data_IF_717050313610
#
_entry.id   IF_717050313610
#
_cell.length_a   1.000
_cell.length_b   1.000
_cell.length_c   1.000
_cell.angle_alpha   90.00
_cell.angle_beta   90.00
_cell.angle_gamma   90.00
#
_symmetry.space_group_name_H-M   'P 1'
#
loop_
_entity.id
_entity.type
_entity.pdbx_description
1 polymer ?
#
# COMPACT_ATOMS: atom_id res chain seq x y z
N UNK A 1 -9.45 -3.84 -10.06
CA UNK A 1 -8.50 -4.65 -8.46
C UNK A 1 -7.08 -3.12 -8.19
N UNK A 2 -8.32 -2.78 -6.55
CA UNK A 2 -6.99 -1.09 -6.19
C UNK A 2 -5.80 -2.26 -5.46
N UNK A 3 -4.57 -2.21 -5.63
CA UNK A 3 -3.52 -2.50 -5.09
C UNK A 3 -3.29 -1.72 -4.74
N UNK A 4 -3.34 -1.70 -3.13
CA UNK A 4 -2.90 -0.79 -1.87
C UNK A 4 -1.26 -0.69 -2.08
N UNK A 5 -0.75 0.70 -1.30
CA UNK A 5 0.59 0.81 -1.41
C UNK A 5 1.31 -0.15 -1.39
N UNK A 6 1.32 -1.27 -0.37
CA UNK A 6 2.00 -1.92 0.48
C UNK A 6 2.16 -3.44 -0.73
N UNK A 7 1.78 -2.93 -1.70
CA UNK A 7 1.83 -4.35 -2.73
C UNK A 7 2.99 -3.86 -3.91
N UNK A 8 3.45 -2.84 -3.83
CA UNK A 8 4.28 -2.24 -5.05
C UNK A 8 5.67 -2.10 -5.14
N UNK A 9 6.34 -3.11 -5.91
CA UNK A 9 7.45 -4.16 -5.25
C UNK A 9 8.85 -2.50 -5.83
N UNK A 10 9.59 -3.02 -4.77
CA UNK A 10 11.07 -1.85 -5.16
C UNK A 10 11.15 -1.30 -6.73
N UNK A 11 11.29 -2.64 -7.70
CA UNK A 11 11.51 -1.84 -9.27
C UNK A 11 10.46 -0.78 -9.59
N UNK A 12 9.65 -0.82 -9.15
CA UNK A 12 8.53 0.47 -9.36
C UNK A 12 8.81 1.65 -8.28
N UNK A 13 9.73 1.98 -7.98
CA UNK A 13 10.19 2.88 -7.28
C UNK A 13 11.25 3.76 -8.12
N UNK A 14 10.17 5.22 -7.91
CA UNK A 14 11.12 6.07 -9.10
C UNK A 14 11.70 7.35 -7.96
N UNK A 15 13.27 7.58 -7.79
CA UNK A 15 13.62 8.81 -7.68
C UNK A 15 13.62 9.98 -8.54
N UNK A 16 13.70 11.27 -9.06
CA UNK A 16 13.03 11.86 -7.45
C UNK A 16 12.16 12.56 -7.60
N UNK A 17 11.01 12.51 -6.54
CA UNK A 17 10.07 14.01 -6.67
C UNK A 17 10.64 14.81 -6.31
N UNK A 18 10.96 16.25 -7.13
CA UNK A 18 11.43 17.33 -5.97
C UNK A 18 10.38 17.93 -4.94
N UNK A 19 11.70 17.21 -3.98
CA UNK A 19 11.05 17.76 -2.15
C UNK A 19 11.54 19.12 -2.05
N UNK A 20 10.72 19.89 -1.56
CA UNK A 20 11.35 21.36 -0.67
C UNK A 20 11.68 20.98 0.00
N UNK A 21 13.28 21.19 0.70
CA UNK A 21 14.41 20.46 1.81
C UNK A 21 13.48 20.55 3.22
N UNK A 22 13.00 19.14 3.73
CA UNK A 22 12.87 19.38 4.94
C UNK A 22 11.99 17.52 4.72
N UNK A 23 11.02 17.53 3.82
CA UNK A 23 10.32 15.95 3.91
C UNK A 23 10.86 14.28 3.69
N UNK A 24 12.62 14.75 4.10
CA UNK A 24 12.90 13.77 2.88
C UNK A 24 13.40 12.17 3.59
N UNK A 25 12.25 11.77 3.97
CA UNK A 25 12.32 9.95 4.30
C UNK A 25 10.96 9.33 4.64
N UNK A 26 9.90 10.19 4.65
CA UNK A 26 8.25 9.20 4.60
C UNK A 26 7.73 9.63 3.31
N UNK A 27 7.94 10.17 2.25
CA UNK A 27 7.44 10.12 0.95
C UNK A 27 8.38 9.32 -0.38
N UNK A 28 7.94 8.45 -1.26
CA UNK A 28 8.25 7.70 -2.25
C UNK A 28 7.52 7.62 -3.40
N UNK A 29 8.49 7.96 -4.34
CA UNK A 29 7.81 8.17 -5.59
C UNK A 29 7.51 6.74 -6.46
N UNK A 30 6.47 6.61 -7.10
CA UNK A 30 5.86 4.95 -7.51
C UNK A 30 5.21 5.04 -9.49
N UNK A 31 5.59 4.25 -9.71
CA UNK A 31 5.55 4.19 -11.19
C UNK A 31 4.94 2.52 -11.86
N UNK A 32 3.19 2.43 -11.47
CA UNK A 32 2.68 1.45 -11.83
C UNK A 32 2.58 1.02 -13.13
N UNK A 33 2.83 0.34 -13.73
CA UNK A 33 2.58 -0.17 -15.20
C UNK A 33 1.02 -1.23 -15.81
N UNK A 34 0.02 -0.59 -15.66
CA UNK A 34 -1.12 -1.86 -16.33
C UNK A 34 -1.40 -1.71 -17.96
N UNK A 35 -1.58 -3.23 -18.45
CA UNK A 35 -2.15 -3.51 -19.22
C UNK A 35 -3.27 -3.42 -19.60
N UNK A 36 -4.00 -2.54 -20.32
CA UNK A 36 -5.48 -2.36 -20.25
C UNK A 36 -5.96 -2.64 -21.43
N UNK A 37 -7.39 -3.50 -21.50
CA UNK A 37 -8.06 -3.46 -22.92
C UNK A 37 -9.14 -2.52 -22.78
N UNK A 38 -9.18 -2.05 -24.04
CA UNK A 38 -10.63 -0.58 -24.31
C UNK A 38 -11.62 -2.20 -24.89
N UNK A 39 -13.14 -1.43 -24.39
CA UNK A 39 -14.21 -2.33 -24.52
C UNK A 39 -14.44 -2.35 -26.15
N UNK A 40 -14.34 -1.30 -27.06
CA UNK A 40 -14.06 -1.40 -28.25
C UNK A 40 -13.28 -2.40 -29.09
N UNK A 41 -12.13 -2.46 -28.30
CA UNK A 41 -10.90 -2.91 -29.19
C UNK A 41 -11.29 -4.67 -28.81
N UNK A 42 -11.93 -5.06 -27.09
CA UNK A 42 -11.92 -5.99 -27.16
C UNK A 42 -13.32 -6.90 -28.66
N UNK A 43 -14.44 -6.03 -28.38
CA UNK A 43 -15.17 -6.48 -29.51
C UNK A 43 -15.05 -6.38 -31.23
N UNK A 44 -14.33 -5.54 -31.43
CA UNK A 44 -13.39 -5.59 -32.58
C UNK A 44 -12.37 -6.36 -32.59
N UNK A 45 -11.59 -7.15 -31.66
CA UNK A 45 -10.66 -8.05 -32.23
C UNK A 45 -11.59 -9.76 -32.03
N UNK A 46 -12.70 -9.92 -31.65
CA UNK A 46 -13.18 -10.61 -31.55
C UNK A 46 -13.93 -11.06 -32.69
N UNK A 47 -14.02 -10.01 -33.77
CA UNK A 47 -15.00 -9.79 -34.94
C UNK A 47 -14.56 -9.73 -36.15
N UNK A 48 -12.88 -9.52 -35.70
CA UNK A 48 -11.60 -9.83 -37.01
C UNK A 48 -10.85 -11.28 -36.43
N UNK A 49 -11.24 -12.16 -35.18
CA UNK A 49 -10.75 -12.82 -35.12
C UNK A 49 -8.87 -12.90 -34.75
N UNK A 50 -8.92 -11.83 -34.28
CA UNK A 50 -7.36 -11.65 -34.18
C UNK A 50 -6.90 -11.64 -32.39
N UNK A 51 -6.03 -11.95 -31.39
CA UNK A 51 -5.70 -11.28 -30.73
C UNK A 51 -5.77 -9.61 -30.70
N UNK A 52 -6.55 -9.44 -28.73
CA UNK A 52 -6.79 -8.06 -28.93
C UNK A 52 -5.55 -7.47 -28.66
N UNK A 53 -4.96 -6.15 -28.77
CA UNK A 53 -3.68 -5.99 -27.85
C UNK A 53 -3.80 -4.69 -26.99
N UNK A 54 -3.15 -4.42 -26.11
CA UNK A 54 -3.35 -3.73 -24.66
C UNK A 54 -2.83 -3.02 -24.96
N UNK A 55 -3.42 -1.56 -24.59
CA UNK A 55 -2.86 -0.16 -24.18
C UNK A 55 -2.04 -0.70 -22.77
N UNK A 56 -0.83 0.51 -23.05
CA UNK A 56 0.00 0.57 -21.99
C UNK A 56 -0.89 1.82 -21.14
N UNK A 57 -0.57 1.61 -19.74
CA UNK A 57 -1.11 2.92 -19.08
C UNK A 57 -0.02 2.85 -17.99
N UNK A 58 0.68 4.01 -17.97
CA UNK A 58 1.95 4.20 -16.76
C UNK A 58 1.00 5.40 -15.47
N UNK A 59 0.95 4.55 -14.39
CA UNK A 59 0.30 5.68 -13.25
C UNK A 59 1.08 5.95 -12.13
N UNK A 60 1.80 7.48 -12.37
CA UNK A 60 2.44 7.69 -11.14
C UNK A 60 1.73 8.41 -10.01
N UNK A 61 2.43 7.83 -8.92
CA UNK A 61 1.64 8.34 -7.60
C UNK A 61 2.47 8.56 -6.50
N UNK A 62 1.96 9.51 -5.81
CA UNK A 62 3.25 9.44 -4.19
C UNK A 62 2.58 8.41 -2.97
N UNK A 63 3.69 7.84 -2.72
CA UNK A 63 3.50 7.31 -1.07
C UNK A 63 4.03 7.92 -0.27
N UNK A 64 3.10 7.94 1.15
CA UNK A 64 3.80 8.55 2.22
C UNK A 64 3.73 7.38 3.55
N UNK A 65 4.75 7.58 3.79
CA UNK A 65 5.15 6.30 5.03
C UNK A 65 5.04 7.08 6.47
N UNK A 66 4.28 6.21 7.31
CA UNK A 66 3.35 6.57 8.54
C UNK A 66 4.82 6.89 9.36
N UNK A 67 5.00 8.01 10.07
CA UNK A 67 6.11 7.88 11.39
C UNK A 67 6.62 6.80 12.05
N UNK A 68 5.48 6.13 12.54
CA UNK A 68 5.45 4.87 13.08
C UNK A 68 5.55 3.55 12.87
N UNK A 69 5.87 3.96 11.33
CA UNK A 69 6.50 2.72 10.79
C UNK A 69 7.99 2.68 10.86
N UNK A 70 8.32 3.73 10.97
CA UNK A 70 9.82 4.27 10.22
C UNK A 70 10.42 4.37 12.33
N UNK A 71 9.79 3.96 12.84
CA UNK A 71 10.16 4.47 14.10
C UNK A 71 10.47 6.02 14.84
N UNK A 72 10.28 6.63 13.45
CA UNK A 72 10.67 8.15 13.24
C UNK A 72 10.11 8.99 14.60
N UNK A 73 10.96 9.71 15.62
CA UNK A 73 9.85 10.83 17.09
C UNK A 73 10.03 11.72 15.98
N UNK A 74 8.17 12.19 15.94
CA UNK A 74 7.35 12.69 15.67
C UNK A 74 6.28 12.95 16.75
N UNK A 75 6.19 14.71 16.98
CA UNK A 75 5.60 15.32 17.71
C UNK A 75 4.00 15.46 17.30
N UNK A 76 3.17 15.13 17.82
CA UNK A 76 2.10 15.83 17.81
C UNK A 76 0.31 14.87 18.24
N UNK A 77 -0.76 15.56 18.47
CA UNK A 77 -1.49 14.89 18.74
C UNK A 77 -2.24 13.70 18.17
N UNK A 78 -2.39 13.98 17.05
CA UNK A 78 -2.78 12.62 16.42
C UNK A 78 -1.71 11.14 16.08
N UNK A 79 -0.54 11.70 15.98
CA UNK A 79 0.80 10.86 15.59
C UNK A 79 0.21 10.21 17.44
N UNK A 80 0.45 10.97 19.02
CA UNK A 80 0.20 10.07 19.81
C UNK A 80 -0.50 9.02 20.21
N UNK A 81 -2.15 9.43 19.38
CA UNK A 81 -3.17 9.10 19.83
C UNK A 81 -3.02 7.65 18.61
N UNK A 82 -2.36 7.53 17.53
CA UNK A 82 -2.59 6.23 16.14
C UNK A 82 -1.52 5.35 16.86
N UNK A 83 -0.30 5.89 17.80
CA UNK A 83 0.50 5.30 18.86
C UNK A 83 0.12 4.82 19.35
N UNK A 84 -0.60 4.87 19.95
CA UNK A 84 -1.56 4.30 21.19
C UNK A 84 -2.79 3.24 20.65
N UNK A 85 -3.48 3.40 19.45
CA UNK A 85 -3.98 2.58 18.99
C UNK A 85 -3.37 1.35 17.99
N UNK A 86 -1.87 1.40 17.80
CA UNK A 86 -1.28 0.64 17.32
C UNK A 86 -0.89 0.01 18.08
N UNK A 87 -0.01 0.14 19.52
CA UNK A 87 0.38 -0.31 20.54
C UNK A 87 -1.33 -1.40 21.10
N UNK A 88 -1.71 -0.94 21.19
CA UNK A 88 -3.40 -1.74 21.93
C UNK A 88 -3.44 -2.76 20.82
N UNK A 89 -3.38 -2.55 19.40
CA UNK A 89 -3.86 -3.32 18.52
C UNK A 89 -2.29 -4.41 18.30
N UNK A 90 -0.96 -3.87 18.68
CA UNK A 90 -0.27 -5.34 18.94
C UNK A 90 -0.19 -5.93 19.90
N UNK A 91 -0.55 -5.48 21.34
CA UNK A 91 -0.84 -6.71 22.26
C UNK A 91 -1.94 -7.52 22.06
N UNK A 92 -3.10 -7.04 21.46
CA UNK A 92 -4.52 -8.05 21.21
C UNK A 92 -4.17 -8.91 20.05
N UNK A 93 -3.25 -8.60 19.25
CA UNK A 93 -3.02 -9.61 18.11
C UNK A 93 -1.79 -10.47 18.81
N UNK A 94 -0.99 -10.02 19.69
CA UNK A 94 0.14 -10.97 19.98
C UNK A 94 -0.47 -11.77 21.08
N UNK A 95 -1.65 -11.39 21.95
CA UNK A 95 -2.42 -12.41 22.50
C UNK A 95 -2.88 -13.34 21.79
N UNK A 96 -3.90 -12.82 20.60
CA UNK A 96 -4.85 -13.81 19.98
C UNK A 96 -3.80 -15.06 19.27
N UNK A 97 -2.71 -14.47 18.94
CA UNK A 97 -1.95 -15.56 17.79
C UNK A 97 -0.99 -16.43 18.91
N UNK A 98 -1.23 -15.99 20.27
CA UNK A 98 -0.30 -16.92 21.24
C UNK A 98 -1.48 -18.10 21.33
N UNK A 99 -3.18 -17.29 21.53
CA UNK A 99 -4.12 -18.50 21.82
C UNK A 99 -4.51 -19.38 20.74
N UNK A 100 -4.09 -18.80 19.33
CA UNK A 100 -4.08 -20.12 18.49
C UNK A 100 -3.81 -21.17 19.37
N UNK A 101 -4.62 -22.27 18.28
CA UNK A 101 -4.25 -23.71 18.44
C UNK A 101 -3.84 -24.44 17.87
N UNK A 102 -2.73 -25.20 17.89
CA UNK A 102 -1.48 -26.12 17.27
C UNK A 102 -2.33 -26.56 15.76
N UNK A 103 -1.40 -25.58 14.64
CA UNK A 103 -1.93 -26.09 13.21
C UNK A 103 -3.07 -24.53 12.78
N UNK A 104 -3.32 -24.07 13.55
CA UNK A 104 -4.73 -22.89 13.87
C UNK A 104 -3.55 -21.56 13.66
N UNK A 105 -2.01 -21.34 13.48
CA UNK A 105 -1.27 -19.61 13.88
C UNK A 105 -1.76 -19.17 12.58
N UNK A 106 -1.58 -19.58 11.42
CA UNK A 106 -1.56 -19.07 9.79
C UNK A 106 -2.77 -18.62 9.73
N UNK A 107 -3.91 -19.13 9.81
CA UNK A 107 -5.24 -18.95 9.63
C UNK A 107 -5.34 -17.45 11.04
N UNK A 108 -5.06 -17.98 12.30
CA UNK A 108 -5.43 -17.05 13.25
C UNK A 108 -4.36 -15.44 12.76
N UNK A 109 -3.47 -15.64 11.94
CA UNK A 109 -2.56 -14.17 11.33
C UNK A 109 -3.32 -13.79 10.33
N UNK A 110 -3.94 -14.62 9.20
CA UNK A 110 -5.07 -13.93 8.29
C UNK A 110 -5.93 -13.43 8.41
N UNK A 111 -6.34 -13.71 10.08
CA UNK A 111 -8.02 -12.47 10.34
C UNK A 111 -7.46 -11.05 10.98
N UNK A 112 -6.04 -11.23 11.32
CA UNK A 112 -5.68 -9.95 11.88
C UNK A 112 -5.71 -8.47 10.61
N UNK A 113 -7.01 -7.85 10.56
CA UNK A 113 -6.62 -6.53 10.04
C UNK A 113 -5.40 -5.70 10.62
N UNK A 114 -4.25 -5.97 9.42
CA UNK A 114 -2.86 -4.97 9.97
C UNK A 114 -3.08 -3.70 9.74
N UNK A 115 -2.83 -2.83 10.44
CA UNK A 115 -2.69 -1.10 10.06
C UNK A 115 -1.90 -0.56 8.79
N UNK A 116 -1.98 -0.12 7.81
CA UNK A 116 -1.52 0.40 6.92
C UNK A 116 0.19 0.85 7.40
N UNK A 117 0.83 0.57 7.02
CA UNK A 117 2.18 1.44 6.74
C UNK A 117 2.96 2.46 6.29
N UNK A 118 1.66 2.55 5.27
CA UNK A 118 2.22 3.49 3.73
C UNK A 118 0.83 3.82 3.25
N UNK A 119 0.48 5.34 2.65
CA UNK A 119 -0.91 5.58 2.28
C UNK A 119 -0.58 6.94 0.83
N UNK A 120 -1.80 6.51 0.13
CA UNK A 120 -1.27 7.47 -0.78
C UNK A 120 -1.52 9.11 -0.98
N UNK A 121 -1.81 9.68 0.28
CA UNK A 121 -2.27 10.65 0.54
C UNK A 121 -2.09 11.22 1.97
N UNK A 122 -0.86 12.13 2.29
CA UNK A 122 -0.59 12.33 3.67
C UNK A 122 -1.70 12.73 4.61
N UNK A 123 -1.45 11.83 5.76
CA UNK A 123 -2.50 12.10 6.96
C UNK A 123 -3.92 12.87 6.71
N UNK A 124 -4.44 12.80 5.97
CA UNK A 124 -5.70 13.26 5.45
C UNK A 124 -6.61 11.95 5.26
N UNK A 125 -7.13 12.08 6.87
CA UNK A 125 -8.71 11.45 7.18
C UNK A 125 -9.10 12.95 7.68
#
# INVERSE_FOLDING_TARGET
MSRTVHHVPPRHRVEPLHLPDGGGHLVTGHCLVELRYHAADLTRARRERRRPTPVLLVRAFRAHTFPRSLNARVDGPYERRARAALAVFRSTARNRLRAAPSGALLAAAEELDHPPTRHRHMNLW
#
